data_IF_185197074623
#
_entry.id   IF_185197074623
#
_cell.length_a   1.000
_cell.length_b   1.000
_cell.length_c   1.000
_cell.angle_alpha   90.00
_cell.angle_beta   90.00
_cell.angle_gamma   90.00
#
_symmetry.space_group_name_H-M   'P 1'
#
loop_
_entity.id
_entity.type
_entity.pdbx_description
1 polymer ?
#
# COMPACT_ATOMS: atom_id res chain seq x y z
N UNK A 1 -28.86 -13.46 11.53
CA UNK A 1 -27.65 -13.01 10.20
C UNK A 1 -26.20 -12.44 10.56
N UNK A 2 -25.60 -13.32 11.40
CA UNK A 2 -24.40 -12.97 11.33
C UNK A 2 -23.01 -12.37 10.20
N UNK A 3 -23.14 -11.29 10.37
CA UNK A 3 -22.72 -10.26 9.32
C UNK A 3 -21.19 -11.03 9.01
N UNK A 4 -20.58 -11.94 8.03
CA UNK A 4 -19.19 -11.87 7.74
C UNK A 4 -18.51 -10.61 7.42
N UNK A 5 -17.96 -10.52 8.70
CA UNK A 5 -16.61 -9.82 8.77
C UNK A 5 -15.27 -10.26 7.92
N UNK A 6 -15.02 -9.96 6.66
CA UNK A 6 -14.19 -10.35 5.89
C UNK A 6 -13.02 -9.38 7.06
N UNK A 7 -12.31 -10.16 7.75
CA UNK A 7 -11.14 -10.01 8.28
C UNK A 7 -10.10 -10.61 7.12
N UNK A 8 -10.19 -9.41 5.98
CA UNK A 8 -8.66 -9.23 5.45
C UNK A 8 -7.88 -9.32 6.14
N UNK A 9 -7.55 -10.01 7.28
CA UNK A 9 -5.83 -9.99 7.75
C UNK A 9 -5.16 -9.01 6.87
N UNK A 10 -4.74 -8.16 7.48
CA UNK A 10 -3.70 -7.25 6.44
C UNK A 10 -2.34 -8.20 6.46
N UNK A 11 -2.83 -8.75 5.19
CA UNK A 11 -0.93 -9.45 5.27
C UNK A 11 -0.35 -7.96 5.11
N UNK A 12 0.93 -8.03 6.08
CA UNK A 12 1.60 -7.31 6.07
C UNK A 12 2.35 -7.14 4.87
N UNK A 13 2.05 -7.00 3.59
CA UNK A 13 2.86 -7.08 2.18
C UNK A 13 4.08 -6.97 2.32
N UNK A 14 4.84 -8.24 1.93
CA UNK A 14 6.40 -8.16 2.42
C UNK A 14 6.60 -6.79 1.49
N UNK A 15 7.56 -5.63 1.48
CA UNK A 15 8.14 -4.53 1.12
C UNK A 15 8.09 -4.65 -0.15
N UNK A 16 8.81 -6.00 -0.95
CA UNK A 16 8.85 -6.17 -2.38
C UNK A 16 7.57 -6.14 -2.94
N UNK A 17 6.51 -7.04 -2.39
CA UNK A 17 5.54 -6.77 -2.97
C UNK A 17 4.85 -6.08 -3.14
N UNK A 18 4.34 -4.80 -2.62
CA UNK A 18 4.03 -3.32 -1.87
C UNK A 18 4.71 -2.28 -3.42
N UNK A 19 6.11 -3.05 -3.65
CA UNK A 19 6.79 -2.08 -4.26
C UNK A 19 6.43 -2.40 -5.66
N UNK A 20 6.24 -3.81 -6.18
CA UNK A 20 5.96 -4.77 -7.68
C UNK A 20 4.85 -3.92 -7.76
N UNK A 21 3.54 -3.97 -7.32
CA UNK A 21 2.28 -3.81 -6.77
C UNK A 21 2.24 -2.39 -7.62
N UNK A 22 2.58 -1.36 -6.65
CA UNK A 22 2.87 0.08 -7.53
C UNK A 22 3.14 0.46 -8.87
N UNK A 23 4.75 -0.26 -8.47
CA UNK A 23 5.58 -0.13 -10.73
C UNK A 23 4.05 -1.26 -11.76
N UNK A 24 3.36 -2.28 -11.36
CA UNK A 24 2.54 -2.75 -11.84
C UNK A 24 1.49 -1.85 -12.03
N UNK A 25 0.67 -1.38 -11.13
CA UNK A 25 -0.33 -0.57 -11.11
C UNK A 25 0.16 1.09 -12.13
N UNK A 26 1.60 1.56 -12.21
CA UNK A 26 1.69 2.76 -12.80
C UNK A 26 1.82 2.77 -14.29
N UNK A 27 2.74 1.21 -14.25
CA UNK A 27 2.64 0.69 -15.74
C UNK A 27 1.09 0.09 -16.02
N UNK A 28 0.21 0.02 -15.61
CA UNK A 28 -1.27 0.03 -16.36
C UNK A 28 -2.10 1.57 -16.60
N UNK A 29 -1.43 1.91 -15.98
CA UNK A 29 -2.14 3.49 -16.02
C UNK A 29 -1.46 4.30 -17.13
N UNK A 30 -0.09 4.19 -17.71
CA UNK A 30 0.25 4.38 -18.77
C UNK A 30 0.16 3.82 -19.91
N UNK A 31 -0.50 2.24 -20.09
CA UNK A 31 -0.37 1.39 -21.06
C UNK A 31 -2.47 1.69 -21.18
N UNK A 32 -3.11 2.85 -20.46
CA UNK A 32 -4.28 3.16 -20.19
C UNK A 32 -5.34 2.01 -19.72
N UNK A 33 -5.12 1.15 -19.09
CA UNK A 33 -5.67 -0.01 -18.87
C UNK A 33 -6.74 0.72 -17.64
N UNK A 34 -6.18 1.68 -16.59
CA UNK A 34 -6.64 2.05 -15.65
C UNK A 34 -6.59 3.63 -15.41
N UNK A 35 -7.41 4.87 -15.03
CA UNK A 35 -7.71 5.82 -15.62
C UNK A 35 -6.59 6.28 -13.88
N UNK A 36 -6.36 8.04 -14.04
CA UNK A 36 -5.21 8.66 -13.02
C UNK A 36 -5.88 8.46 -11.41
N UNK A 37 -7.68 8.46 -11.92
CA UNK A 37 -8.38 8.53 -10.58
C UNK A 37 -8.30 7.16 -9.51
N UNK A 38 -8.01 5.84 -10.33
CA UNK A 38 -8.04 4.27 -9.50
C UNK A 38 -6.56 4.21 -9.65
N UNK A 39 -5.65 4.96 -10.22
CA UNK A 39 -4.50 4.75 -9.73
C UNK A 39 -3.95 5.32 -8.66
N UNK A 40 -4.46 6.79 -8.05
CA UNK A 40 -4.59 7.62 -7.09
C UNK A 40 -5.23 7.03 -5.85
N UNK A 41 -6.33 6.07 -6.17
CA UNK A 41 -7.31 5.49 -5.09
C UNK A 41 -6.26 4.19 -4.89
N UNK A 42 -5.68 3.42 -5.75
CA UNK A 42 -4.56 1.59 -5.41
C UNK A 42 -3.74 2.32 -4.72
N UNK A 43 -2.84 3.42 -5.44
CA UNK A 43 -1.65 3.80 -4.33
C UNK A 43 -2.07 4.34 -2.77
N UNK A 44 -2.95 5.03 -2.48
CA UNK A 44 -3.58 5.50 -0.89
C UNK A 44 -4.08 4.83 -0.47
N UNK A 45 -4.06 3.38 -0.75
CA UNK A 45 -4.52 1.66 0.03
C UNK A 45 -3.16 1.11 0.18
N UNK A 46 -2.07 1.69 -0.40
CA UNK A 46 -0.62 0.38 -0.28
C UNK A 46 -1.08 0.62 1.62
N UNK A 47 -0.31 -0.62 2.37
CA UNK A 47 0.03 -0.40 4.01
C UNK A 47 1.03 0.94 3.91
N UNK A 48 1.04 2.03 4.72
CA UNK A 48 2.12 2.96 4.82
C UNK A 48 3.10 2.35 5.30
N UNK A 49 4.12 2.08 4.83
CA UNK A 49 5.72 1.49 5.52
C UNK A 49 5.39 2.63 7.04
N UNK A 50 5.81 1.89 7.97
CA UNK A 50 6.02 2.40 9.37
C UNK A 50 7.12 3.06 8.73
N UNK A 51 6.55 4.59 8.55
CA UNK A 51 8.09 5.68 9.10
C UNK A 51 8.87 5.32 10.65
N UNK A 52 9.67 4.54 10.39
CA UNK A 52 10.95 4.54 11.42
C UNK A 52 10.83 5.94 12.09
N UNK A 53 9.91 6.28 12.92
CA UNK A 53 10.50 7.02 14.04
C UNK A 53 11.40 7.46 14.23
N UNK A 54 12.69 8.25 13.79
CA UNK A 54 13.78 8.47 14.09
C UNK A 54 13.72 9.05 15.31
N UNK A 55 12.97 7.83 16.68
CA UNK A 55 13.75 8.68 18.12
C UNK A 55 15.07 7.82 18.04
N UNK A 56 15.95 8.84 17.38
CA UNK A 56 17.43 9.19 18.48
C UNK A 56 17.77 10.77 19.10
N UNK A 57 16.24 10.05 20.40
CA UNK A 57 16.83 10.95 21.28
C UNK A 57 17.39 9.88 22.80
N UNK A 58 18.69 9.87 23.07
CA UNK A 58 19.28 9.66 23.95
C UNK A 58 20.52 10.43 24.28
N UNK A 59 21.14 11.44 24.96
CA UNK A 59 21.96 11.45 26.10
C UNK A 59 23.50 11.30 25.65
N UNK A 60 23.84 12.35 26.10
CA UNK A 60 25.36 12.63 26.11
C UNK A 60 25.83 14.05 26.93
#
# INVERSE_FOLDING_TARGET
MDGVRHTMKPLGAAPEFIRRAAIAWIRAADAGLIDAGELTWLLAHLPAEPQATAETGAGG
#
